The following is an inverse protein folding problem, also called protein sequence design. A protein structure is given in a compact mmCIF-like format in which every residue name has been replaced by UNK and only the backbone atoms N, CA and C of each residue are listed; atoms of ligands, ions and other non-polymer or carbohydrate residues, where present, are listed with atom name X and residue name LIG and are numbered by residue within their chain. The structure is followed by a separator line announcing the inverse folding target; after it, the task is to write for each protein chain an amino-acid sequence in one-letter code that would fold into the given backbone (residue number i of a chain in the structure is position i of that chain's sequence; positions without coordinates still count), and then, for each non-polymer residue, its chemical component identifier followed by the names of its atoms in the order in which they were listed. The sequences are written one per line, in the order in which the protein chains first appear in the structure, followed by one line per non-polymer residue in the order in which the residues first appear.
data_IF_410251893927
#
_entry.id   IF_410251893927
#
_cell.length_a   1.000
_cell.length_b   1.000
_cell.length_c   1.000
_cell.angle_alpha   90.00
_cell.angle_beta   90.00
_cell.angle_gamma   90.00
#
_symmetry.space_group_name_H-M   'P 1'
#
loop_
_entity.id
_entity.type
_entity.pdbx_description
1 polymer ?
#
# COMPACT_ATOMS: atom_id res chain seq x y z
N UNK A 1 -17.67 -6.70 5.83
CA UNK A 1 -16.94 -6.47 4.77
C UNK A 1 -17.64 -5.56 4.31
N UNK A 2 -17.45 -4.08 4.73
CA UNK A 2 -17.29 -2.52 3.90
C UNK A 2 -16.52 -1.99 4.76
N UNK A 3 -14.68 -2.13 4.03
CA UNK A 3 -13.99 -1.22 4.82
C UNK A 3 -13.28 -0.26 3.43
N UNK A 4 -13.25 1.03 3.46
CA UNK A 4 -12.68 2.05 1.93
C UNK A 4 -12.24 0.54 0.96
N UNK A 5 -12.69 0.48 -0.39
CA UNK A 5 -11.65 -0.02 -1.09
C UNK A 5 -10.59 0.75 -1.99
N UNK A 6 -9.66 0.65 -2.53
CA UNK A 6 -8.37 1.18 -2.82
C UNK A 6 -9.04 1.41 -4.33
N UNK A 7 -8.91 2.50 -4.60
CA UNK A 7 -9.84 2.95 -6.52
C UNK A 7 -8.71 2.36 -7.01
N UNK A 8 -9.44 1.61 -8.41
CA UNK A 8 -8.81 0.87 -9.02
C UNK A 8 -7.60 2.28 -9.85
N UNK A 9 -7.40 3.55 -10.14
CA UNK A 9 -6.68 4.12 -10.77
C UNK A 9 -5.43 3.93 -9.63
N UNK A 10 -5.01 3.54 -7.95
CA UNK A 10 -4.76 3.66 -6.93
C UNK A 10 -4.03 2.43 -7.51
N UNK A 11 -4.46 1.20 -7.73
CA UNK A 11 -3.83 -0.77 -7.29
C UNK A 11 -2.45 -0.15 -8.48
N UNK A 12 -2.24 0.41 -9.44
CA UNK A 12 -0.60 0.44 -9.86
C UNK A 12 0.54 1.16 -9.30
N UNK A 13 0.38 1.91 -8.38
CA UNK A 13 1.04 2.53 -7.57
C UNK A 13 1.03 2.27 -6.26
N UNK A 14 -0.14 1.08 -5.80
CA UNK A 14 0.31 0.61 -4.39
C UNK A 14 0.80 0.53 -3.92
N UNK A 15 2.37 -0.52 -4.85
CA UNK A 15 3.40 -0.92 -4.09
C UNK A 15 4.62 0.19 -4.38
N UNK A 16 4.35 1.62 -4.73
CA UNK A 16 5.32 2.65 -4.81
C UNK A 16 5.56 3.07 -3.52
N UNK A 17 7.45 3.25 -3.42
CA UNK A 17 7.72 3.63 -2.02
C UNK A 17 7.04 5.14 -1.55
N UNK A 18 6.43 4.95 -0.82
CA UNK A 18 6.28 6.21 0.17
C UNK A 18 4.80 6.32 -0.63
N UNK A 19 4.17 5.36 -1.33
CA UNK A 19 2.90 6.03 -1.91
C UNK A 19 1.35 5.36 -1.10
N UNK A 20 0.39 6.46 -1.45
CA UNK A 20 -0.10 6.24 -0.63
C UNK A 20 -2.00 7.00 -1.28
N UNK A 21 -2.57 6.31 -0.66
CA UNK A 21 -4.26 6.24 -1.65
C UNK A 21 -4.97 7.35 -0.91
N UNK A 22 -4.73 8.00 0.47
CA UNK A 22 -4.96 8.89 1.08
C UNK A 22 -6.67 8.63 1.80
N UNK A 23 -7.17 7.60 2.76
CA UNK A 23 -8.30 7.68 3.53
C UNK A 23 -7.74 6.89 4.72
N UNK A 24 -6.86 6.85 5.19
CA UNK A 24 -6.29 6.38 6.63
C UNK A 24 -6.10 7.34 7.12
N UNK A 25 -7.51 7.45 8.12
CA UNK A 25 -7.75 8.43 8.54
C UNK A 25 -7.13 8.99 10.36
N UNK A 26 -6.02 8.32 10.39
CA UNK A 26 -5.18 8.84 11.37
C UNK A 26 -3.92 9.23 10.99
N UNK A 27 -3.27 10.24 10.82
CA UNK A 27 -1.78 10.73 10.62
C UNK A 27 -1.30 10.62 11.49
N UNK A 28 -1.92 10.16 13.11
CA UNK A 28 -0.94 9.98 13.80
C UNK A 28 -0.70 8.29 14.02
N UNK A 29 -0.89 7.29 13.08
CA UNK A 29 -0.73 6.07 13.20
C UNK A 29 -0.29 5.36 11.61
N UNK A 30 -0.36 6.64 10.48
CA UNK A 30 -0.31 5.57 9.32
C UNK A 30 1.35 5.77 9.00
N UNK A 31 1.51 4.42 8.43
CA UNK A 31 2.59 4.14 8.24
C UNK A 31 3.32 4.74 6.87
N UNK A 32 4.41 4.83 6.80
CA UNK A 32 5.50 5.58 5.77
C UNK A 32 4.98 5.00 4.55
N UNK A 33 4.03 4.79 4.22
CA UNK A 33 3.63 3.53 2.94
C UNK A 33 5.32 2.67 2.28
N UNK A 34 5.53 2.31 3.32
CA UNK A 34 6.94 1.43 2.72
C UNK A 34 6.18 -0.64 2.73
N UNK A 35 5.17 -0.68 3.74
CA UNK A 35 4.61 -1.92 3.66
C UNK A 35 4.42 -2.61 2.60
N UNK A 36 3.88 -2.34 1.79
CA UNK A 36 3.56 -2.84 0.32
C UNK A 36 4.23 -3.42 -0.31
N UNK A 37 5.39 -2.19 -0.32
CA UNK A 37 6.89 -1.89 -1.36
C UNK A 37 7.99 -2.96 -0.46
N UNK A 38 7.69 -3.32 0.69
CA UNK A 38 8.17 -4.12 1.08
C UNK A 38 8.13 -5.50 0.68
N UNK A 39 6.77 -5.60 0.90
CA UNK A 39 5.89 -6.79 0.64
C UNK A 39 6.34 -7.60 -0.48
N UNK A 40 5.91 -6.65 -1.80
CA UNK A 40 6.34 -7.04 -3.19
C UNK A 40 7.52 -7.43 -3.18
N UNK A 41 8.77 -6.73 -2.97
CA UNK A 41 9.81 -7.27 -3.04
C UNK A 41 10.46 -8.42 -2.49
N UNK A 42 9.87 -9.07 -1.26
CA UNK A 42 9.87 -10.48 -0.53
C UNK A 42 9.59 -11.53 -1.67
N UNK A 43 8.06 -11.14 -2.03
CA UNK A 43 7.44 -12.37 -2.70
C UNK A 43 8.17 -12.08 -4.40
N UNK A 44 8.71 -10.92 -4.79
CA UNK A 44 9.87 -11.25 -5.42
C UNK A 44 10.97 -11.67 -5.95
N UNK A 45 11.95 -11.76 -4.63
CA UNK A 45 12.89 -12.52 -3.94
C UNK A 45 12.58 -13.96 -4.01
N UNK A 46 11.18 -14.49 -3.76
CA UNK A 46 11.01 -15.82 -3.49
C UNK A 46 10.19 -16.23 -4.77
N UNK A 47 10.22 -15.56 -5.65
CA UNK A 47 9.66 -16.48 -7.02
C UNK A 47 8.14 -16.00 -7.36
N UNK A 48 7.55 -15.54 -6.64
CA UNK A 48 6.16 -15.48 -6.67
C UNK A 48 5.57 -16.31 -5.61
#
# INVERSE_FOLDING_TARGET
DSAPGVSSEHLPRLFDRFYRVEASRNRASGGAGLGLAISRRIVEAHHG
#
